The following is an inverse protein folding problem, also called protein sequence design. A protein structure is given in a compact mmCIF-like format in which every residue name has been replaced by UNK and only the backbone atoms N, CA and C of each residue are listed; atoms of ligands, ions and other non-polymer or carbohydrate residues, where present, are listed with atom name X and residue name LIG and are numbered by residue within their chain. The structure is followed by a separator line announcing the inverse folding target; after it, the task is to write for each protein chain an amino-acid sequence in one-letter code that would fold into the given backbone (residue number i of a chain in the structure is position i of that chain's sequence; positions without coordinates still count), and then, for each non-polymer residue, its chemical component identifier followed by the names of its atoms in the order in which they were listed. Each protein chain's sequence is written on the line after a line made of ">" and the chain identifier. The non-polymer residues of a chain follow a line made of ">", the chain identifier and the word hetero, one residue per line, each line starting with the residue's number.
data_IF_884668043318
#
_entry.id   IF_884668043318
#
_cell.length_a   1.000
_cell.length_b   1.000
_cell.length_c   1.000
_cell.angle_alpha   90.00
_cell.angle_beta   90.00
_cell.angle_gamma   90.00
#
_symmetry.space_group_name_H-M   'P 1'
#
loop_
_entity.id
_entity.type
_entity.pdbx_description
1 polymer ?
#
# COMPACT_ATOMS: atom_id res chain seq x y z
N UNK A 1 12.79 27.08 26.84
CA UNK A 1 11.77 27.68 25.20
C UNK A 1 13.03 26.58 24.43
N UNK A 2 12.57 25.16 24.04
CA UNK A 2 13.13 24.11 23.44
C UNK A 2 12.27 24.24 22.29
N UNK A 3 12.45 24.15 20.94
CA UNK A 3 12.04 24.26 19.47
C UNK A 3 11.87 22.86 19.31
N UNK A 4 10.60 22.51 19.46
CA UNK A 4 10.32 21.13 18.35
C UNK A 4 10.81 21.11 16.96
N UNK A 5 11.55 20.05 16.67
CA UNK A 5 11.98 19.23 15.15
C UNK A 5 11.06 19.50 14.43
N UNK A 6 10.76 20.50 13.34
CA UNK A 6 9.70 20.24 12.27
C UNK A 6 10.47 18.93 11.63
N UNK A 7 9.75 17.73 11.77
CA UNK A 7 9.22 16.76 11.27
C UNK A 7 8.92 16.63 10.27
N UNK A 8 9.54 16.24 9.04
CA UNK A 8 9.09 16.25 7.24
C UNK A 8 8.27 15.13 7.68
N UNK A 9 6.78 15.13 7.60
CA UNK A 9 5.92 14.26 7.60
C UNK A 9 5.99 13.73 5.82
N UNK A 10 6.74 13.25 5.35
CA UNK A 10 6.78 12.59 3.54
C UNK A 10 5.82 11.63 3.45
N UNK A 11 5.41 10.61 4.57
CA UNK A 11 4.89 9.38 4.34
C UNK A 11 3.47 9.09 4.75
N UNK A 12 2.83 10.32 5.50
CA UNK A 12 0.97 10.48 6.28
C UNK A 12 0.22 11.49 5.41
N UNK A 13 0.78 11.99 4.06
CA UNK A 13 -0.56 12.90 3.59
C UNK A 13 -0.50 12.07 2.43
N UNK A 14 -1.85 11.36 2.44
CA UNK A 14 -3.03 11.81 1.04
C UNK A 14 -3.03 13.07 0.51
N UNK A 15 -3.09 13.24 -0.77
CA UNK A 15 -3.03 14.63 -1.01
C UNK A 15 -4.35 15.07 -0.84
N UNK A 16 -4.73 16.36 -0.20
CA UNK A 16 -6.04 16.95 -0.16
C UNK A 16 -6.64 17.03 -1.27
N UNK A 17 -7.82 16.53 -1.56
CA UNK A 17 -8.57 16.70 -2.81
C UNK A 17 -9.19 17.63 -2.37
N UNK A 18 -8.72 18.74 -3.09
CA UNK A 18 -9.11 20.46 -3.31
C UNK A 18 -10.61 20.09 -3.39
N UNK A 19 -11.15 21.47 -2.38
CA UNK A 19 -12.53 21.68 -3.07
C UNK A 19 -12.42 21.98 -4.22
N UNK A 20 -13.29 22.05 -5.23
CA UNK A 20 -13.64 22.48 -6.68
C UNK A 20 -12.54 22.68 -7.40
N UNK A 21 -11.53 22.13 -8.01
CA UNK A 21 -10.69 22.28 -8.90
C UNK A 21 -11.53 21.62 -10.21
N UNK A 22 -11.48 22.89 -10.85
CA UNK A 22 -11.63 22.81 -12.50
C UNK A 22 -11.19 21.76 -13.44
N UNK A 23 -12.05 21.01 -14.21
CA UNK A 23 -12.01 20.05 -15.65
C UNK A 23 -10.69 20.66 -16.00
N UNK A 24 -9.65 19.93 -16.23
CA UNK A 24 -8.30 20.65 -17.14
C UNK A 24 -8.48 19.80 -18.65
N UNK A 25 -9.46 20.53 -19.54
CA UNK A 25 -9.73 20.11 -20.87
C UNK A 25 -8.13 19.09 -21.09
N UNK A 26 -7.86 17.92 -21.41
CA UNK A 26 -7.07 17.30 -22.08
C UNK A 26 -7.60 16.64 -23.23
N UNK A 27 -8.14 17.29 -24.52
CA UNK A 27 -8.61 16.60 -25.32
C UNK A 27 -7.57 15.22 -26.11
N UNK A 28 -8.87 14.53 -26.18
CA UNK A 28 -7.77 13.27 -26.76
C UNK A 28 -8.65 12.09 -27.07
N UNK A 29 -9.63 11.94 -28.37
CA UNK A 29 -9.51 11.11 -29.41
C UNK A 29 -10.59 10.24 -28.52
N UNK A 30 -12.15 10.10 -29.08
CA UNK A 30 -13.06 9.28 -28.78
C UNK A 30 -12.23 8.47 -29.50
N UNK A 31 -12.20 6.96 -29.24
CA UNK A 31 -12.16 5.64 -29.65
C UNK A 31 -13.60 4.56 -29.18
N UNK A 32 -14.57 4.80 -30.14
CA UNK A 32 -15.88 3.99 -30.07
C UNK A 32 -15.24 2.87 -30.58
N UNK A 33 -14.71 1.57 -29.89
CA UNK A 33 -14.15 0.68 -30.15
C UNK A 33 -15.30 -0.44 -29.43
N UNK A 34 -16.61 -0.97 -30.50
CA UNK A 34 -17.27 -1.69 -30.27
C UNK A 34 -16.35 -3.23 -30.49
N UNK A 35 -16.25 -3.85 -29.15
CA UNK A 35 -16.37 -5.39 -29.44
C UNK A 35 -14.85 -6.25 -29.66
N UNK A 36 -14.36 -6.68 -28.41
CA UNK A 36 -13.17 -7.63 -28.26
C UNK A 36 -13.08 -8.45 -27.22
N UNK A 37 -12.75 -9.58 -27.18
CA UNK A 37 -12.92 -10.59 -26.65
C UNK A 37 -12.48 -10.19 -24.48
N UNK A 38 -13.48 -10.65 -24.07
CA UNK A 38 -13.68 -11.44 -22.76
C UNK A 38 -12.94 -11.38 -21.70
N UNK A 39 -12.70 -9.67 -21.32
CA UNK A 39 -11.95 -9.53 -19.68
C UNK A 39 -12.99 -9.93 -19.10
N UNK A 40 -12.80 -9.95 -17.53
CA UNK A 40 -14.01 -10.31 -16.61
C UNK A 40 -14.58 -9.21 -16.14
N UNK A 41 -15.87 -9.53 -16.20
CA UNK A 41 -17.06 -8.91 -15.83
C UNK A 41 -17.07 -7.76 -15.08
N UNK A 42 -16.85 -6.28 -15.20
CA UNK A 42 -16.62 -5.57 -13.92
C UNK A 42 -17.61 -5.65 -13.31
N UNK A 43 -17.40 -5.38 -11.78
CA UNK A 43 -18.52 -6.05 -10.72
C UNK A 43 -18.69 -4.51 -10.10
N UNK A 44 -19.84 -3.93 -9.57
CA UNK A 44 -20.37 -2.98 -8.62
C UNK A 44 -19.48 -2.73 -7.41
N UNK A 45 -18.48 -1.71 -7.12
CA UNK A 45 -17.50 -1.84 -6.00
C UNK A 45 -18.88 -1.50 -4.73
N UNK A 46 -18.09 -2.34 -3.75
CA UNK A 46 -19.20 -2.68 -2.71
C UNK A 46 -18.34 -0.89 -1.76
N UNK A 47 -17.98 -0.23 -2.01
CA UNK A 47 -17.67 1.02 -1.36
C UNK A 47 -18.03 2.34 -2.10
N UNK A 48 -19.28 1.98 -3.31
CA UNK A 48 -19.87 3.21 -4.46
C UNK A 48 -20.42 3.95 -3.24
N UNK A 49 -21.09 3.78 -2.52
CA UNK A 49 -22.08 4.47 -2.22
C UNK A 49 -21.41 5.17 -0.73
N UNK A 50 -19.95 5.14 -0.22
CA UNK A 50 -19.05 5.40 0.91
C UNK A 50 -18.92 6.52 0.59
N UNK A 51 -18.28 7.72 1.63
CA UNK A 51 -17.78 9.00 1.17
C UNK A 51 -16.43 8.58 0.68
N UNK A 52 -15.55 9.91 0.71
CA UNK A 52 -14.32 9.93 -0.10
C UNK A 52 -13.49 10.98 1.00
N UNK A 53 -12.32 10.85 0.57
CA UNK A 53 -11.18 11.97 1.47
C UNK A 53 -10.75 11.58 2.74
N UNK A 54 -9.60 11.87 3.18
CA UNK A 54 -9.13 11.44 4.35
C UNK A 54 -9.46 11.14 5.33
N UNK A 55 -10.71 12.06 5.92
CA UNK A 55 -11.36 11.71 7.29
C UNK A 55 -11.71 10.06 7.09
N UNK A 56 -12.38 9.57 6.00
CA UNK A 56 -12.96 8.01 5.63
C UNK A 56 -11.99 7.24 5.78
N UNK A 57 -10.54 7.97 4.73
CA UNK A 57 -9.61 6.98 5.04
C UNK A 57 -9.09 6.58 6.57
N UNK A 58 -8.78 7.80 7.21
CA UNK A 58 -8.45 7.28 8.72
C UNK A 58 -9.30 6.41 9.24
N UNK A 59 -10.92 6.59 9.49
CA UNK A 59 -11.69 5.36 9.46
C UNK A 59 -11.68 4.06 9.07
N UNK A 60 -11.53 3.58 7.72
CA UNK A 60 -11.17 2.66 7.34
C UNK A 60 -10.01 2.14 7.89
N UNK A 61 -8.57 2.61 8.08
CA UNK A 61 -7.89 2.47 8.51
C UNK A 61 -7.70 1.82 10.39
N UNK A 62 -8.62 2.68 11.06
CA UNK A 62 -8.82 2.83 12.40
C UNK A 62 -9.70 1.22 12.45
N UNK A 63 -10.84 0.89 11.45
CA UNK A 63 -11.26 -0.12 11.61
C UNK A 63 -10.65 -1.45 11.27
N UNK A 64 -9.43 -1.34 10.06
CA UNK A 64 -8.66 -2.59 9.96
C UNK A 64 -7.68 -2.97 11.31
N UNK A 65 -7.25 -1.92 11.63
CA UNK A 65 -6.21 -2.34 12.86
C UNK A 65 -7.04 -2.79 13.98
N UNK A 66 -8.31 -3.03 14.42
CA UNK A 66 -9.05 -3.60 15.64
C UNK A 66 -10.00 -4.75 15.02
N UNK A 67 -10.52 -4.86 14.01
CA UNK A 67 -11.12 -6.31 13.42
C UNK A 67 -10.48 -7.64 13.72
N UNK A 68 -10.45 -8.49 14.26
CA UNK A 68 -10.64 -10.06 14.41
C UNK A 68 -10.49 -10.37 12.63
N UNK A 69 -10.02 -10.25 12.10
CA UNK A 69 -10.08 -10.95 10.83
C UNK A 69 -10.56 -13.01 10.52
N UNK A 70 -10.27 -13.09 11.80
CA UNK A 70 -10.17 -14.86 11.84
C UNK A 70 -11.20 -14.98 12.74
N UNK A 71 -12.26 -14.32 12.91
CA UNK A 71 -13.38 -13.90 14.21
C UNK A 71 -14.62 -15.18 13.78
N UNK A 72 -14.95 -16.00 14.53
CA UNK A 72 -15.88 -17.18 13.93
C UNK A 72 -17.05 -16.21 13.41
N UNK A 73 -17.76 -15.25 13.47
CA UNK A 73 -18.79 -14.58 13.19
C UNK A 73 -18.15 -13.31 12.60
N UNK A 74 -17.97 -13.05 11.41
CA UNK A 74 -16.72 -12.20 10.90
C UNK A 74 -17.94 -10.25 10.62
N UNK A 75 -19.31 -10.56 10.38
CA UNK A 75 -20.17 -9.86 10.13
C UNK A 75 -20.30 -9.12 11.89
N UNK A 76 -21.06 -10.08 12.52
CA UNK A 76 -20.75 -9.29 13.80
C UNK A 76 -19.81 -8.60 14.72
N UNK A 77 -18.41 -9.38 14.19
CA UNK A 77 -16.98 -8.23 15.17
C UNK A 77 -16.44 -6.93 14.20
N UNK A 78 -16.78 -7.38 12.45
CA UNK A 78 -17.33 -5.72 12.06
C UNK A 78 -18.39 -4.96 12.62
N UNK A 79 -19.50 -5.27 13.12
CA UNK A 79 -20.22 -4.53 13.48
C UNK A 79 -20.05 -3.89 14.45
N UNK A 80 -19.48 -4.70 15.31
CA UNK A 80 -19.00 -3.83 17.01
C UNK A 80 -18.23 -3.14 16.68
N UNK A 81 -16.90 -3.57 15.93
CA UNK A 81 -15.67 -2.15 15.40
C UNK A 81 -16.82 -1.37 15.06
N UNK A 82 -17.07 -1.11 13.99
CA UNK A 82 -17.65 -0.24 12.95
C UNK A 82 -18.49 1.06 14.12
N UNK A 83 -19.55 0.26 14.93
CA UNK A 83 -20.37 1.23 15.57
C UNK A 83 -19.38 2.14 16.76
N UNK A 84 -17.82 1.16 17.04
CA UNK A 84 -16.80 1.77 18.35
C UNK A 84 -16.32 2.75 17.53
N UNK A 85 -16.16 2.69 16.27
CA UNK A 85 -15.13 3.75 15.17
C UNK A 85 -16.05 4.70 14.67
N UNK A 86 -17.33 4.36 14.56
CA UNK A 86 -17.91 5.91 14.20
C UNK A 86 -18.32 6.90 15.08
N UNK A 87 -18.45 6.19 16.38
CA UNK A 87 -18.98 6.85 17.64
C UNK A 87 -18.01 7.72 17.82
N UNK A 88 -16.02 6.95 17.98
CA UNK A 88 -14.92 8.05 18.08
C UNK A 88 -14.83 9.16 17.08
N UNK A 89 -15.17 8.57 15.77
CA UNK A 89 -15.01 10.12 14.95
C UNK A 89 -15.73 10.33 14.22
N UNK A 90 -16.87 10.72 14.61
CA UNK A 90 -18.33 11.18 14.18
C UNK A 90 -18.44 11.19 13.15
N UNK A 91 -18.99 10.03 11.99
CA UNK A 91 -19.33 10.42 10.81
C UNK A 91 -20.31 9.52 10.78
N UNK A 92 -20.91 10.44 9.86
CA UNK A 92 -22.15 9.95 9.13
C UNK A 92 -22.37 9.32 7.86
N UNK A 93 -22.10 8.17 8.06
CA UNK A 93 -22.49 7.23 6.78
C UNK A 93 -23.70 6.15 6.88
N UNK A 94 -23.51 4.66 5.78
CA UNK A 94 -24.24 3.84 5.93
C UNK A 94 -23.62 2.76 6.73
N UNK A 95 -23.89 2.56 7.77
CA UNK A 95 -23.20 1.43 8.58
C UNK A 95 -23.33 0.17 8.35
N UNK A 96 -24.37 0.01 7.80
CA UNK A 96 -24.44 -1.85 6.71
C UNK A 96 -23.80 -1.72 5.90
N UNK A 97 -23.86 -0.58 5.09
CA UNK A 97 -23.16 -0.62 3.40
C UNK A 97 -21.53 -0.69 3.96
N UNK A 98 -20.94 0.09 5.19
CA UNK A 98 -19.52 0.08 5.72
C UNK A 98 -19.36 -0.98 5.90
N UNK A 99 -20.20 -2.08 6.72
CA UNK A 99 -19.86 -3.79 7.33
C UNK A 99 -19.64 -4.43 6.08
N UNK A 100 -20.85 -4.22 5.44
CA UNK A 100 -20.43 -4.95 4.24
C UNK A 100 -19.36 -4.74 3.28
N UNK A 101 -19.04 -3.70 2.65
CA UNK A 101 -18.04 -3.45 1.90
C UNK A 101 -16.68 -3.89 2.40
N UNK A 102 -16.14 -3.22 4.22
CA UNK A 102 -14.82 -4.21 4.82
C UNK A 102 -14.96 -5.63 4.84
N UNK A 103 -16.44 -6.72 4.98
CA UNK A 103 -16.61 -7.96 4.31
C UNK A 103 -16.23 -8.16 3.13
N UNK A 104 -16.62 -7.67 2.50
CA UNK A 104 -15.59 -7.93 0.67
C UNK A 104 -14.59 -7.67 0.68
N UNK A 105 -14.26 -6.99 1.32
CA UNK A 105 -12.64 -6.43 1.16
C UNK A 105 -11.63 -7.74 1.82
N UNK A 106 -12.35 -7.76 3.22
CA UNK A 106 -11.38 -9.01 4.30
C UNK A 106 -11.49 -10.52 3.46
N UNK A 107 -12.48 -10.56 2.45
CA UNK A 107 -12.80 -12.07 1.55
C UNK A 107 -12.36 -11.86 0.44
N UNK A 108 -11.25 -11.11 -0.25
CA UNK A 108 -10.64 -10.67 -1.65
C UNK A 108 -9.38 -11.59 -1.20
N UNK A 109 -9.67 -12.10 -2.48
CA UNK A 109 -8.11 -12.75 -2.56
C UNK A 109 -6.73 -11.96 -2.46
N UNK A 110 -5.96 -12.25 -1.83
CA UNK A 110 -4.72 -11.12 -2.07
C UNK A 110 -3.92 -11.29 -3.41
N UNK A 111 -4.47 -12.58 -4.36
CA UNK A 111 -3.32 -12.64 -5.47
C UNK A 111 -1.95 -13.40 -5.81
N UNK A 112 -1.45 -13.90 -6.08
CA UNK A 112 -0.56 -15.60 -6.72
C UNK A 112 0.65 -14.69 -5.83
N UNK A 113 1.07 -13.65 -5.39
CA UNK A 113 2.23 -13.18 -4.51
C UNK A 113 2.24 -13.53 -3.18
N UNK A 114 0.52 -13.79 -2.72
CA UNK A 114 0.11 -14.38 -1.16
C UNK A 114 -0.33 -15.72 -1.63
N UNK A 115 -0.49 -16.04 -2.80
CA UNK A 115 -0.87 -17.41 -3.24
C UNK A 115 -2.22 -17.58 -3.15
N UNK A 116 -2.68 -16.78 -3.23
CA UNK A 116 -4.68 -16.04 -2.94
C UNK A 116 -5.31 -16.54 -1.99
N UNK A 117 -4.34 -16.17 -0.39
CA UNK A 117 -4.70 -16.07 0.46
C UNK A 117 -5.51 -14.84 1.05
N UNK A 118 -6.91 -14.46 1.46
CA UNK A 118 -6.97 -13.79 2.34
C UNK A 118 -6.69 -13.07 3.39
N UNK A 119 -7.25 -11.80 3.71
CA UNK A 119 -7.04 -11.21 5.03
C UNK A 119 -8.11 -12.65 6.18
N UNK A 120 -8.91 -13.02 5.56
CA UNK A 120 -10.04 -13.63 6.33
C UNK A 120 -9.01 -14.89 7.27
N UNK A 121 -8.35 -15.29 6.40
CA UNK A 121 -7.55 -16.27 6.93
C UNK A 121 -6.12 -16.21 8.12
N UNK A 122 -6.15 -14.91 8.02
CA UNK A 122 -5.17 -14.71 8.86
C UNK A 122 -5.52 -14.00 10.13
N UNK A 123 -4.39 -15.28 11.30
CA UNK A 123 -4.87 -15.22 12.50
C UNK A 123 -3.82 -13.98 13.29
N UNK A 124 -4.42 -13.68 14.64
CA UNK A 124 -3.84 -12.40 15.43
C UNK A 124 -2.60 -12.88 15.68
N UNK A 125 -2.11 -13.75 15.33
CA UNK A 125 -0.72 -14.19 15.71
C UNK A 125 0.60 -14.02 14.56
N UNK A 126 -0.77 -13.91 13.73
CA UNK A 126 0.19 -13.74 11.84
C UNK A 126 0.47 -12.03 11.44
N UNK A 127 0.16 -11.61 12.56
CA UNK A 127 -0.17 -9.97 12.06
C UNK A 127 0.16 -9.00 12.92
N UNK A 128 0.93 -7.99 12.58
CA UNK A 128 0.91 -6.83 13.46
C UNK A 128 0.67 -5.67 12.81
N UNK A 129 -0.17 -5.55 13.22
CA UNK A 129 -1.06 -3.45 13.12
C UNK A 129 -0.31 -2.63 13.53
N UNK A 130 0.00 -1.30 13.09
CA UNK A 130 0.10 -0.13 13.14
C UNK A 130 1.43 -0.17 13.83
N UNK A 131 2.43 -0.64 12.86
CA UNK A 131 4.11 -1.29 13.13
C UNK A 131 4.90 0.16 12.71
N UNK A 132 5.01 0.90 13.68
CA UNK A 132 5.51 2.04 13.89
C UNK A 132 6.91 2.03 13.98
N UNK A 133 7.55 3.10 13.07
CA UNK A 133 8.85 2.82 12.81
C UNK A 133 9.87 3.85 12.63
N UNK A 134 11.20 4.01 13.31
CA UNK A 134 12.09 5.54 13.30
C UNK A 134 13.32 4.61 12.64
N UNK A 135 13.68 4.86 11.24
CA UNK A 135 14.92 5.06 10.72
C UNK A 135 15.77 6.09 10.66
N UNK A 136 16.89 5.97 11.51
CA UNK A 136 18.18 6.84 11.21
C UNK A 136 18.52 6.56 9.50
N UNK A 137 18.69 8.07 8.93
CA UNK A 137 18.71 8.77 7.39
C UNK A 137 20.15 8.93 7.82
N UNK A 138 21.48 8.16 7.05
CA UNK A 138 22.56 9.01 6.85
C UNK A 138 23.07 9.40 7.81
N UNK A 139 23.60 8.64 9.24
CA UNK A 139 24.22 8.43 10.35
C UNK A 139 23.42 8.55 11.81
N UNK A 140 22.13 9.09 11.40
CA UNK A 140 20.99 8.99 12.42
C UNK A 140 21.55 10.53 13.61
N UNK A 141 22.14 10.48 14.56
CA UNK A 141 22.02 11.53 15.24
C UNK A 141 23.44 12.01 14.99
N UNK A 142 24.43 12.10 14.42
CA UNK A 142 25.82 12.25 14.13
C UNK A 142 25.58 12.14 12.45
N UNK A 143 24.44 12.99 11.61
CA UNK A 143 24.47 13.06 10.15
C UNK A 143 25.98 13.37 9.96
N UNK A 144 26.20 12.21 8.73
CA UNK A 144 27.65 11.89 8.27
C UNK A 144 27.43 12.37 6.25
N UNK A 145 26.35 12.61 6.00
CA UNK A 145 26.18 12.13 4.55
C UNK A 145 24.99 13.21 3.82
N UNK A 146 24.46 13.17 3.15
CA UNK A 146 22.90 13.43 2.36
C UNK A 146 22.44 12.37 1.55
N UNK A 147 20.77 12.02 1.81
CA UNK A 147 20.36 10.62 0.93
C UNK A 147 20.21 12.02 -0.05
N UNK A 148 20.03 11.47 -1.57
CA UNK A 148 20.05 11.96 -2.86
C UNK A 148 18.55 11.17 -2.68
N UNK A 149 17.33 11.03 -3.29
CA UNK A 149 16.55 10.74 -3.40
C UNK A 149 17.00 9.79 -5.03
N UNK A 150 17.32 10.12 -6.18
CA UNK A 150 18.10 10.10 -7.01
C UNK A 150 18.90 9.09 -6.82
N UNK A 151 19.76 8.37 -5.84
CA UNK A 151 20.65 7.73 -5.34
C UNK A 151 19.90 6.17 -5.08
N UNK A 152 18.42 6.55 -4.81
CA UNK A 152 17.43 5.76 -5.00
C UNK A 152 16.89 5.39 -6.11
N UNK A 153 16.81 5.74 -7.20
CA UNK A 153 16.49 5.44 -8.66
C UNK A 153 17.81 5.27 -9.31
N UNK A 154 19.12 5.55 -9.21
CA UNK A 154 20.06 4.71 -9.62
C UNK A 154 20.53 3.74 -9.02
N UNK A 155 20.07 3.10 -8.14
CA UNK A 155 20.17 1.73 -7.02
C UNK A 155 18.86 0.87 -8.31
N UNK A 156 17.71 1.52 -8.22
CA UNK A 156 16.40 0.76 -8.41
C UNK A 156 16.87 0.67 -10.67
N UNK A 157 17.40 1.62 -10.96
CA UNK A 157 17.91 1.44 -11.92
C UNK A 157 18.60 0.45 -12.67
N UNK A 158 19.57 0.19 -11.90
CA UNK A 158 20.58 -1.24 -12.07
C UNK A 158 20.10 -2.43 -11.41
N UNK A 159 19.40 -2.70 -10.65
CA UNK A 159 18.97 -3.55 -9.99
C UNK A 159 17.91 -4.27 -10.48
N UNK A 160 16.71 -3.31 -11.12
CA UNK A 160 15.34 -3.88 -11.41
C UNK A 160 15.53 -4.83 -12.86
N UNK A 161 14.58 -5.81 -12.72
CA UNK A 161 14.87 -6.91 -14.11
C UNK A 161 13.84 -5.71 -14.93
N UNK A 162 14.10 -6.31 -16.56
CA UNK A 162 13.38 -5.24 -17.57
C UNK A 162 11.89 -6.09 -17.36
N UNK A 163 10.85 -4.78 -17.08
CA UNK A 163 9.67 -5.40 -16.71
C UNK A 163 8.92 -5.20 -15.75
N UNK A 164 9.81 -4.90 -14.53
CA UNK A 164 9.34 -4.71 -13.21
C UNK A 164 9.03 -3.20 -13.27
N UNK A 165 7.07 -3.49 -12.63
CA UNK A 165 6.45 -2.59 -12.72
C UNK A 165 6.99 -0.98 -12.12
N UNK A 166 8.31 -1.53 -11.04
CA UNK A 166 8.74 -0.11 -10.52
C UNK A 166 10.00 0.44 -11.72
N UNK A 167 10.03 0.03 -12.39
CA UNK A 167 11.31 0.22 -13.16
C UNK A 167 10.82 1.92 -14.17
N UNK A 168 9.84 2.23 -14.51
CA UNK A 168 9.10 3.13 -14.83
C UNK A 168 8.99 4.41 -13.78
N UNK A 169 9.03 4.50 -12.74
CA UNK A 169 9.15 5.03 -11.25
C UNK A 169 10.70 5.22 -11.12
N UNK A 170 11.46 4.10 -10.88
CA UNK A 170 12.77 4.53 -10.90
C UNK A 170 13.32 5.95 -11.64
N UNK A 171 12.53 5.27 -12.81
CA UNK A 171 13.22 6.65 -13.99
C UNK A 171 12.87 8.12 -13.53
N UNK A 172 11.84 8.14 -13.28
CA UNK A 172 11.30 9.38 -12.41
C UNK A 172 11.82 9.75 -11.09
N UNK A 173 12.18 8.98 -10.14
CA UNK A 173 13.21 9.20 -9.15
C UNK A 173 14.40 9.56 -9.87
N UNK A 174 14.88 9.20 -10.85
CA UNK A 174 16.23 9.74 -11.72
C UNK A 174 16.10 11.27 -12.03
N UNK A 175 15.12 11.48 -12.52
CA UNK A 175 14.70 12.97 -12.87
C UNK A 175 14.06 13.98 -12.27
N UNK A 176 14.45 13.36 -11.04
CA UNK A 176 13.65 14.43 -9.66
C UNK A 176 14.37 15.25 -9.52
N UNK A 177 14.08 16.79 -9.66
CA UNK A 177 14.40 17.75 -9.33
C UNK A 177 14.84 18.09 -7.54
N UNK A 178 14.18 16.92 -7.23
CA UNK A 178 14.35 16.73 -5.63
C UNK A 178 16.06 16.68 -4.77
N UNK A 179 16.10 17.89 -5.12
CA UNK A 179 17.55 18.04 -4.65
C UNK A 179 17.40 18.14 -3.36
N UNK A 180 16.49 17.74 -2.60
CA UNK A 180 16.33 18.29 -1.01
C UNK A 180 17.09 16.81 -0.32
N UNK A 181 18.53 16.78 -0.03
CA UNK A 181 19.07 16.50 0.65
C UNK A 181 17.87 15.72 2.05
N UNK A 182 17.59 14.75 2.11
CA UNK A 182 17.20 14.29 3.31
C UNK A 182 18.14 13.84 4.26
N UNK A 183 17.57 14.22 5.90
CA UNK A 183 18.67 13.99 6.96
C UNK A 183 17.22 13.62 8.01
N UNK A 184 18.40 12.73 9.03
CA UNK A 184 17.51 12.76 10.58
C UNK A 184 17.22 11.19 10.45
N UNK A 185 15.60 11.70 10.77
CA UNK A 185 14.93 10.13 10.79
C UNK A 185 13.68 10.18 10.15
N UNK A 186 13.33 8.95 9.37
CA UNK A 186 12.14 8.59 8.59
C UNK A 186 11.93 7.99 9.53
N UNK A 187 10.45 8.22 10.03
CA UNK A 187 9.01 7.75 11.07
C UNK A 187 8.11 7.21 10.07
N UNK A 188 7.17 6.43 10.49
CA UNK A 188 6.25 6.13 9.64
C UNK A 188 5.18 4.79 10.64
N UNK A 189 4.51 4.71 9.70
CA UNK A 189 3.65 3.24 10.61
C UNK A 189 3.53 2.68 9.01
N UNK A 190 3.16 1.02 9.50
CA UNK A 190 3.18 0.39 8.67
C UNK A 190 1.81 -0.06 8.89
N UNK A 191 0.26 -0.21 8.33
CA UNK A 191 -0.70 -0.30 8.26
C UNK A 191 -0.83 -1.68 9.09
N UNK A 192 -0.23 -2.49 8.79
CA UNK A 192 -0.49 -4.34 8.68
C UNK A 192 0.74 -4.69 8.08
N UNK A 193 1.69 -5.38 8.97
CA UNK A 193 2.76 -6.78 8.59
C UNK A 193 2.20 -7.99 9.11
N UNK A 194 2.29 -8.60 8.06
CA UNK A 194 1.73 -10.41 7.91
C UNK A 194 2.88 -11.19 7.68
N UNK A 195 2.39 -12.49 8.87
CA UNK A 195 3.22 -13.42 8.12
C UNK A 195 2.47 -14.10 7.49
N UNK A 196 2.99 -14.72 6.19
CA UNK A 196 2.45 -15.56 5.40
C UNK A 196 3.00 -17.33 5.50
N UNK A 197 2.43 -18.32 6.05
CA UNK A 197 3.36 -19.53 6.05
C UNK A 197 2.52 -20.68 5.64
N UNK A 198 3.23 -21.22 4.47
CA UNK A 198 2.58 -22.26 3.59
C UNK A 198 3.15 -23.77 3.70
N UNK A 199 2.64 -24.82 3.65
CA UNK A 199 3.84 -26.02 3.86
C UNK A 199 4.87 -26.30 2.67
N UNK A 200 4.28 -25.35 1.75
CA UNK A 200 5.51 -26.13 0.54
C UNK A 200 6.93 -24.71 0.90
N UNK A 201 6.57 -23.85 1.85
CA UNK A 201 7.47 -23.10 1.62
C UNK A 201 8.88 -23.26 2.72
N UNK A 202 10.10 -23.09 2.94
CA UNK A 202 11.34 -23.37 3.47
C UNK A 202 11.03 -22.35 5.14
N UNK A 203 10.75 -21.36 5.00
CA UNK A 203 10.43 -20.63 5.85
C UNK A 203 8.89 -19.27 5.81
N UNK A 204 8.55 -18.64 6.33
CA UNK A 204 7.52 -17.87 6.40
C UNK A 204 8.35 -16.77 5.58
N UNK A 205 7.17 -15.88 5.11
CA UNK A 205 7.23 -14.95 4.20
C UNK A 205 6.49 -13.81 5.02
N UNK A 206 7.30 -12.55 5.22
CA UNK A 206 6.63 -11.66 5.47
C UNK A 206 6.21 -10.37 4.99
N UNK A 207 5.11 -9.39 4.52
CA UNK A 207 4.49 -9.10 3.76
C UNK A 207 4.42 -7.60 3.96
N UNK A 208 4.83 -6.29 4.01
CA UNK A 208 3.94 -5.11 4.15
C UNK A 208 2.50 -4.83 3.41
N UNK A 209 1.54 -4.35 4.14
CA UNK A 209 0.39 -4.26 3.56
C UNK A 209 -0.07 -2.61 3.73
N UNK A 210 -0.68 -2.13 3.23
CA UNK A 210 -1.01 -0.81 3.09
C UNK A 210 -2.43 -0.50 2.22
N UNK A 211 -3.55 -0.03 3.26
CA UNK A 211 -5.26 0.16 2.55
C UNK A 211 -5.19 1.56 2.12
N UNK A 212 -5.37 1.84 0.91
CA UNK A 212 -5.74 2.89 0.49
C UNK A 212 -7.40 3.01 -0.10
N UNK A 213 -8.07 4.26 0.23
CA UNK A 213 -9.05 4.64 -0.11
C UNK A 213 -9.62 5.30 -1.24
N UNK A 214 -8.79 5.37 -2.30
CA UNK A 214 -8.23 6.45 -3.27
C UNK A 214 -9.98 6.11 -4.19
N UNK A 215 -10.46 7.38 -4.75
CA UNK A 215 -11.34 7.27 -5.64
C UNK A 215 -11.01 7.41 -7.21
N UNK A 216 -11.07 6.17 -8.08
CA UNK A 216 -10.45 5.99 -9.15
C UNK A 216 -11.29 6.09 -10.74
N UNK A 217 -12.87 6.22 -10.29
CA UNK A 217 -13.43 6.50 -11.36
C UNK A 217 -13.89 7.78 -10.95
N UNK A 218 -14.54 8.19 -12.26
CA UNK A 218 -14.79 9.50 -12.73
C UNK A 218 -16.76 9.79 -12.09
N UNK A 219 -16.18 11.09 -11.34
CA UNK A 219 -17.10 11.45 -10.55
C UNK A 219 -18.95 11.01 -10.95
N UNK A 220 -18.64 11.29 -12.48
CA UNK A 220 -20.84 10.78 -12.55
C UNK A 220 -20.74 9.73 -13.30
N UNK A 221 -19.50 8.44 -13.06
CA UNK A 221 -19.95 7.25 -13.51
C UNK A 221 -20.77 6.40 -12.18
N UNK A 222 -20.90 5.27 -12.21
CA UNK A 222 -21.41 4.27 -11.24
C UNK A 222 -19.67 3.59 -10.90
N UNK A 223 -19.39 3.59 -9.37
CA UNK A 223 -17.86 2.76 -9.32
C UNK A 223 -17.88 1.74 -9.55
N UNK A 224 -16.72 1.13 -10.04
CA UNK A 224 -17.05 -0.60 -10.46
C UNK A 224 -15.65 -0.99 -10.42
N UNK A 225 -15.16 -2.61 -9.83
CA UNK A 225 -14.01 -3.27 -10.07
C UNK A 225 -13.19 -2.84 -11.09
N UNK A 226 -13.48 -2.32 -12.00
CA UNK A 226 -12.82 -1.98 -13.48
C UNK A 226 -12.26 -0.61 -13.57
N UNK A 227 -12.71 0.34 -12.64
CA UNK A 227 -11.85 1.66 -12.43
C UNK A 227 -10.39 0.90 -11.07
N UNK A 228 -10.32 -0.31 -10.71
CA UNK A 228 -9.42 -0.79 -9.66
C UNK A 228 -8.44 -1.74 -10.48
N UNK A 229 -8.64 -1.80 -11.80
CA UNK A 229 -7.90 -3.06 -13.14
C UNK A 229 -6.18 -2.50 -12.84
N UNK A 230 -5.42 -3.54 -12.80
CA UNK A 230 -3.95 -3.42 -12.69
C UNK A 230 -2.88 -1.76 -13.06
N UNK A 231 -3.43 -1.76 -14.55
CA UNK A 231 -3.11 -0.79 -15.01
C UNK A 231 -3.58 0.34 -14.16
N UNK A 232 -5.12 0.77 -13.97
CA UNK A 232 -5.20 1.94 -12.99
C UNK A 232 -4.94 2.05 -11.87
N UNK A 233 -4.37 0.59 -10.99
CA UNK A 233 -4.00 1.09 -9.76
C UNK A 233 -2.22 0.98 -9.77
N UNK A 234 -1.66 1.02 -11.03
CA UNK A 234 -0.24 0.96 -11.42
C UNK A 234 0.13 2.62 -11.50
N UNK A 235 -0.94 3.04 -12.23
CA UNK A 235 -0.90 4.66 -12.60
C UNK A 235 -0.86 5.59 -11.02
N UNK A 236 -1.60 5.37 -9.76
CA UNK A 236 -2.19 5.43 -8.94
C UNK A 236 -0.83 5.07 -8.01
N UNK A 237 0.06 4.21 -7.90
CA UNK A 237 0.98 3.80 -7.62
C UNK A 237 2.65 5.24 -7.82
N UNK A 238 2.21 5.34 -9.21
CA UNK A 238 2.95 6.20 -9.48
C UNK A 238 2.99 7.74 -9.27
N UNK A 239 1.46 7.95 -9.18
CA UNK A 239 1.27 9.50 -9.37
C UNK A 239 1.12 9.84 -7.44
N UNK A 240 0.43 8.94 -6.31
CA UNK A 240 0.78 9.26 -5.12
C UNK A 240 2.02 8.96 -4.46
N UNK A 241 3.45 8.57 -5.22
CA UNK A 241 4.52 8.29 -4.84
C UNK A 241 4.34 7.05 -3.51
N UNK A 242 3.86 5.81 -3.98
CA UNK A 242 3.23 4.92 -3.37
C UNK A 242 4.67 3.68 -3.17
N UNK A 243 4.99 3.78 -4.52
CA UNK A 243 6.23 3.04 -4.94
C UNK A 243 7.28 3.69 -3.88
N UNK A 244 7.72 4.45 -3.41
CA UNK A 244 8.32 4.99 -2.50
C UNK A 244 8.54 4.78 -1.07
N UNK A 245 7.20 4.67 -0.93
CA UNK A 245 6.62 4.24 0.34
C UNK A 245 6.90 3.25 1.09
N UNK A 246 6.13 2.27 -0.32
CA UNK A 246 6.24 0.54 -0.18
C UNK A 246 8.09 0.40 0.09
N UNK A 247 8.98 1.15 -0.64
CA UNK A 247 10.60 0.55 -0.41
C UNK A 247 10.63 0.96 0.61
N UNK A 248 10.22 1.78 1.31
CA UNK A 248 10.37 2.34 2.75
C UNK A 248 10.38 1.16 3.64
N UNK A 249 8.75 1.03 3.48
CA UNK A 249 8.33 0.19 4.71
C UNK A 249 9.07 -1.79 4.24
N UNK A 250 9.45 -1.57 2.97
CA UNK A 250 10.23 -3.23 3.10
C UNK A 250 11.42 -3.04 3.72
N UNK A 251 12.17 -1.67 3.68
CA UNK A 251 13.10 -1.75 4.45
C UNK A 251 12.88 -1.49 6.03
N UNK A 252 12.07 -0.87 6.83
CA UNK A 252 11.55 -0.68 8.13
C UNK A 252 11.40 -2.43 8.45
N UNK A 253 10.77 -3.35 7.57
CA UNK A 253 10.60 -4.45 8.06
C UNK A 253 11.70 -5.29 7.94
N UNK A 254 12.18 -5.29 7.06
CA UNK A 254 13.88 -6.05 6.38
C UNK A 254 14.41 -5.39 8.28
N UNK A 255 15.05 -4.04 8.08
CA UNK A 255 15.48 -3.79 9.23
C UNK A 255 15.03 -4.41 11.02
N UNK A 256 13.10 -4.41 11.17
CA UNK A 256 12.87 -5.53 11.97
C UNK A 256 13.41 -6.48 12.10
N UNK A 257 12.86 -7.45 11.15
CA UNK A 257 12.95 -9.06 10.93
C UNK A 257 14.68 -9.42 11.39
N UNK A 258 15.44 -8.72 10.70
CA UNK A 258 16.70 -8.86 11.09
C UNK A 258 16.95 -8.91 12.35
N UNK A 259 16.11 -7.71 13.24
CA UNK A 259 17.03 -7.91 14.49
C UNK A 259 15.70 -8.66 15.18
N UNK A 260 14.46 -9.14 15.02
CA UNK A 260 13.64 -10.00 15.46
C UNK A 260 14.68 -11.54 15.64
N UNK A 261 14.14 -12.05 14.00
CA UNK A 261 14.42 -13.26 13.56
C UNK A 261 15.84 -13.63 13.50
N UNK A 262 16.59 -14.55 14.52
CA UNK A 262 18.13 -15.13 14.40
C UNK A 262 18.32 -15.70 12.77
N UNK A 263 17.72 -16.42 12.23
CA UNK A 263 17.88 -16.90 10.90
C UNK A 263 17.22 -16.31 10.05
N UNK A 264 17.09 -14.63 10.06
CA UNK A 264 16.55 -14.22 8.91
C UNK A 264 17.15 -13.99 7.93
N UNK A 265 17.04 -14.42 6.69
CA UNK A 265 17.67 -14.12 5.16
C UNK A 265 16.32 -13.38 4.52
N UNK A 266 16.69 -12.19 3.74
CA UNK A 266 15.76 -11.50 2.97
C UNK A 266 14.96 -12.05 1.84
N UNK A 267 16.14 -12.91 1.60
CA UNK A 267 15.74 -14.10 -0.06
C UNK A 267 14.40 -14.69 0.32
N UNK A 268 14.76 -15.39 1.44
CA UNK A 268 13.16 -16.34 2.05
C UNK A 268 12.25 -15.80 2.76
N UNK A 269 12.38 -14.46 3.50
CA UNK A 269 11.65 -14.19 4.34
C UNK A 269 10.68 -12.96 3.60
N UNK A 270 11.53 -12.38 2.91
CA UNK A 270 10.69 -10.85 2.35
C UNK A 270 9.73 -11.82 1.21
N UNK A 271 8.24 -11.28 1.61
CA UNK A 271 7.31 -11.57 0.92
C UNK A 271 7.20 -10.13 -0.59
N UNK A 272 7.35 -9.49 0.44
CA UNK A 272 7.59 -8.13 -0.99
C UNK A 272 6.22 -6.84 -0.09
N UNK A 273 5.73 -6.07 -0.91
CA UNK A 273 4.29 -5.48 -0.37
C UNK A 273 3.20 -5.61 -1.10
N UNK A 274 2.21 -5.64 -0.70
CA UNK A 274 0.25 -5.52 -0.80
C UNK A 274 -0.10 -4.10 -0.53
N UNK A 275 -0.36 -3.45 -1.97
CA UNK A 275 -1.20 -2.07 -1.78
C UNK A 275 -2.72 -2.27 -1.81
N UNK A 276 -3.96 -2.54 -0.96
CA UNK A 276 -5.14 -2.75 -1.04
C UNK A 276 -5.94 -1.80 -1.72
N UNK A 277 -6.24 -0.99 -2.86
CA UNK A 277 -7.39 -0.03 -3.19
C UNK A 277 -8.47 -1.13 -3.13
N UNK A 278 -9.09 -0.67 -2.02
CA UNK A 278 -10.06 -1.12 -0.67
C UNK A 278 -11.36 -1.21 -1.52
N UNK A 279 -11.97 -0.25 -2.64
CA UNK A 279 -12.85 -0.01 -3.51
C UNK A 279 -12.63 -0.75 -5.02
N UNK A 280 -11.97 -1.16 -5.04
CA UNK A 280 -11.70 -2.22 -5.88
C UNK A 280 -12.00 -3.88 -5.42
N UNK A 281 -11.93 -4.20 -4.32
CA UNK A 281 -11.97 -5.08 -3.59
C UNK A 281 -13.25 -6.05 -3.44
N UNK A 282 -14.32 -6.68 -4.24
CA UNK A 282 -15.45 -7.01 -4.18
C UNK A 282 -15.77 -8.65 -3.85
N UNK A 283 -14.80 -9.02 -2.64
CA UNK A 283 -14.92 -10.35 -2.12
C UNK A 283 -13.90 -11.87 -3.53
N UNK A 284 -15.14 -12.86 -3.30
CA UNK A 284 -14.14 -14.04 -3.37
C UNK A 284 -14.43 -13.76 -5.22
N UNK A 285 -15.30 -13.19 -5.52
CA UNK A 285 -15.57 -13.21 -7.02
C UNK A 285 -14.67 -11.95 -7.68
N UNK A 286 -14.08 -11.26 -7.13
CA UNK A 286 -13.68 -9.75 -6.84
C UNK A 286 -12.58 -10.05 -9.02
N UNK A 287 -12.72 -9.59 -9.81
CA UNK A 287 -12.19 -10.02 -11.14
C UNK A 287 -10.61 -9.51 -11.40
N UNK A 288 -10.28 -11.17 -11.67
CA UNK A 288 -8.73 -10.96 -11.77
C UNK A 288 -8.05 -10.89 -13.47
N UNK A 289 -6.99 -10.47 -13.36
CA UNK A 289 -6.10 -10.56 -14.40
C UNK A 289 -4.80 -11.30 -13.93
N UNK A 290 -4.53 -11.94 -14.76
CA UNK A 290 -3.19 -13.40 -14.57
C UNK A 290 -3.68 -13.58 -12.77
N UNK A 291 -4.58 -13.73 -12.05
CA UNK A 291 -5.18 -13.98 -10.88
C UNK A 291 -4.63 -13.13 -9.97
N UNK A 292 -4.31 -11.69 -10.57
CA UNK A 292 -4.33 -10.56 -9.54
C UNK A 292 -5.76 -9.95 -9.85
N UNK A 293 -6.80 -10.24 -8.33
CA UNK A 293 -8.08 -9.38 -8.22
C UNK A 293 -7.77 -7.56 -8.24
N UNK A 294 -8.86 -6.98 -9.17
CA UNK A 294 -9.10 -5.67 -9.02
C UNK A 294 -8.65 -4.93 -7.35
N UNK A 295 -8.24 -3.65 -7.62
CA UNK A 295 -7.63 -3.41 -6.54
C UNK A 295 -6.49 -3.85 -5.50
N UNK A 296 -6.13 -5.21 -5.97
CA UNK A 296 -4.68 -5.35 -5.29
C UNK A 296 -3.37 -5.03 -6.28
N UNK A 297 -2.35 -4.43 -5.88
CA UNK A 297 -1.23 -4.38 -6.17
C UNK A 297 0.09 -5.09 -5.13
N UNK A 298 0.51 -6.33 -5.67
CA UNK A 298 1.53 -6.74 -5.54
C UNK A 298 2.75 -6.58 -6.01
N UNK A 299 4.20 -6.28 -5.04
CA UNK A 299 5.76 -6.63 -5.65
C UNK A 299 6.16 -7.29 -4.56
N UNK A 300 6.83 -8.05 -5.08
CA UNK A 300 8.10 -8.66 -5.16
C UNK A 300 10.06 -8.07 -4.86
N UNK A 301 10.40 -7.37 -4.17
CA UNK A 301 11.84 -6.77 -4.01
C UNK A 301 12.31 -7.94 -5.00
N UNK A 302 13.39 -7.84 -6.04
CA UNK A 302 14.29 -8.54 -6.62
C UNK A 302 14.79 -8.88 -5.47
N UNK A 303 15.80 -9.98 -5.53
CA UNK A 303 17.23 -9.96 -4.59
C UNK A 303 18.31 -9.18 -4.38
N UNK A 304 18.24 -8.84 -3.20
CA UNK A 304 19.38 -7.75 -2.56
C UNK A 304 18.92 -6.17 -2.32
N UNK A 305 17.90 -6.19 -3.47
CA UNK A 305 17.31 -4.73 -3.44
C UNK A 305 17.19 -4.03 -2.17
N UNK A 306 16.38 -4.82 -1.62
CA UNK A 306 15.89 -3.91 -0.53
C UNK A 306 16.98 -3.93 0.93
N UNK A 307 18.07 -4.89 1.12
CA UNK A 307 19.77 -4.92 1.39
C UNK A 307 20.08 -3.88 0.71
N UNK A 308 20.37 -3.73 -0.30
CA UNK A 308 21.37 -2.57 -0.55
C UNK A 308 20.67 -0.94 -1.11
N UNK A 309 19.39 -1.12 -0.74
CA UNK A 309 18.74 0.11 -0.35
C UNK A 309 18.42 0.40 0.99
N UNK A 310 18.70 -0.61 2.32
CA UNK A 310 18.81 -0.83 3.62
C UNK A 310 20.26 0.26 3.93
N UNK A 311 21.51 -0.33 2.99
CA UNK A 311 22.77 0.06 3.39
C UNK A 311 22.84 1.90 2.97
N UNK A 312 22.13 2.06 1.48
CA UNK A 312 22.33 3.37 1.45
C UNK A 312 21.68 4.53 2.28
N UNK A 313 20.27 4.34 2.64
CA UNK A 313 19.68 4.96 3.88
C UNK A 313 20.95 5.12 4.29
N UNK A 314 21.65 4.06 5.07
CA UNK A 314 22.62 4.04 6.07
C UNK A 314 23.69 4.81 6.56
N UNK A 315 24.32 4.62 5.02
CA UNK A 315 25.39 5.30 4.97
C UNK A 315 25.54 6.50 3.74
N UNK A 316 24.26 6.70 2.93
CA UNK A 316 24.10 8.36 2.46
C UNK A 316 24.74 7.73 1.10
N UNK A 317 24.74 8.71 -0.14
CA UNK A 317 24.93 8.57 -1.46
C UNK A 317 26.47 8.83 -1.02
N UNK A 318 27.33 8.40 -1.57
CA UNK A 318 28.68 8.61 -1.14
C UNK A 318 29.36 9.97 -2.42
N UNK A 319 30.02 10.86 -1.58
CA UNK A 319 30.51 12.12 -1.87
C UNK A 319 31.52 11.51 -3.51
#
# INVERSE_FOLDING_TARGET
>A
MASEPEGAGLLDDEPEEGEEGAAGDVGGGGDTGTGGAGGPEALPSPWAELPGGRRFGTLVHSAMERVDFFAPDLEAELGAVVDSQLAYHRMDLDREAFVAALAQMIETPLGPAARGMRLRELMPKDRLDELTFELPLVGGDIPKGKLDVRAIGDLLAERLPAGDPLAAYAATLCEAELGQAVRGYLTGSIDLALRFTDQELMAPKFFVVDYKTNWLGAAEEPLTTHHYRPEAVAAEMERGHYWLQALLYLVALHRYLRWRLPDYDAELNLGGALYLFVRGMAGPETPADDGTPAGVVAWQPPAGVIEELSALLDEGSGS
#
